data_IF_497368569480
#
_entry.id   IF_497368569480
#
_cell.length_a   1.000
_cell.length_b   1.000
_cell.length_c   1.000
_cell.angle_alpha   90.00
_cell.angle_beta   90.00
_cell.angle_gamma   90.00
#
_symmetry.space_group_name_H-M   'P 1'
#
loop_
_entity.id
_entity.type
_entity.pdbx_description
1 polymer ?
#
# COMPACT_ATOMS: atom_id res chain seq x y z
N UNK A 1 22.77 -14.68 -2.94
CA UNK A 1 21.63 -15.90 -2.52
C UNK A 1 20.67 -14.78 -1.37
N UNK A 2 21.35 -14.44 -0.24
CA UNK A 2 19.96 -13.84 0.70
C UNK A 2 19.15 -12.66 -0.15
N UNK A 3 19.37 -11.80 -0.73
CA UNK A 3 18.62 -10.88 -1.60
C UNK A 3 16.96 -11.29 -1.64
N UNK A 4 16.86 -12.33 -2.64
CA UNK A 4 15.97 -12.97 -3.04
C UNK A 4 15.01 -13.33 -2.10
N UNK A 5 15.48 -14.37 -0.87
CA UNK A 5 14.85 -15.08 0.31
C UNK A 5 14.13 -13.91 1.08
N UNK A 6 14.95 -12.44 1.20
CA UNK A 6 14.30 -11.53 1.94
C UNK A 6 13.02 -10.67 1.22
N UNK A 7 13.71 -10.84 -0.36
CA UNK A 7 12.10 -10.42 -1.08
C UNK A 7 10.89 -11.12 -0.97
N UNK A 8 10.92 -12.62 -1.25
CA UNK A 8 10.30 -13.49 -0.87
C UNK A 8 9.23 -13.78 0.13
N UNK A 9 10.13 -13.47 1.54
CA UNK A 9 10.11 -13.16 2.49
C UNK A 9 8.83 -11.99 2.92
N UNK A 10 9.04 -11.23 2.31
CA UNK A 10 8.02 -10.16 2.39
C UNK A 10 7.11 -9.71 1.68
N UNK A 11 6.78 -10.45 0.69
CA UNK A 11 5.90 -11.00 -0.25
C UNK A 11 4.69 -11.56 0.35
N UNK A 12 5.56 -12.84 0.73
CA UNK A 12 4.42 -13.80 1.82
C UNK A 12 3.85 -13.43 2.77
N UNK A 13 4.97 -12.44 3.61
CA UNK A 13 4.11 -11.25 4.68
C UNK A 13 2.71 -10.60 4.38
N UNK A 14 3.53 -9.75 3.07
CA UNK A 14 2.30 -8.88 2.25
C UNK A 14 1.02 -9.56 2.02
N UNK A 15 0.85 -10.64 2.00
CA UNK A 15 -0.06 -11.58 1.50
C UNK A 15 -0.39 -12.22 3.18
N UNK A 16 0.48 -12.79 3.59
CA UNK A 16 -1.15 -12.81 5.30
C UNK A 16 -1.47 -11.80 5.89
N UNK A 17 -0.45 -10.82 5.88
CA UNK A 17 -1.12 -9.49 6.60
C UNK A 17 -2.30 -8.72 5.98
N UNK A 18 -2.82 -9.27 4.60
CA UNK A 18 -4.03 -8.97 3.79
C UNK A 18 -4.80 -9.42 4.08
N UNK A 19 -4.64 -10.98 4.28
CA UNK A 19 -6.01 -12.06 5.02
C UNK A 19 -5.86 -11.39 6.45
N UNK A 20 -4.90 -11.44 7.34
CA UNK A 20 -5.17 -10.86 8.67
C UNK A 20 -6.27 -9.57 8.46
N UNK A 21 -5.97 -8.90 7.98
CA UNK A 21 -6.65 -7.20 8.16
C UNK A 21 -8.32 -7.52 7.78
N UNK A 22 -8.23 -8.78 6.46
CA UNK A 22 -9.49 -8.87 5.85
C UNK A 22 -10.56 -10.07 7.02
N UNK A 23 -9.72 -10.32 7.57
CA UNK A 23 -10.88 -11.40 8.83
C UNK A 23 -10.66 -10.21 9.92
N UNK A 24 -9.55 -9.96 10.51
CA UNK A 24 -9.99 -9.85 11.96
C UNK A 24 -10.42 -8.23 11.86
N UNK A 25 -10.05 -6.84 11.20
CA UNK A 25 -10.80 -5.65 10.91
C UNK A 25 -11.75 -5.46 10.22
N UNK A 26 -13.18 -6.36 10.73
CA UNK A 26 -14.26 -5.91 10.36
C UNK A 26 -14.96 -5.52 11.32
N UNK A 27 -16.31 -5.00 11.50
CA UNK A 27 -17.15 -4.59 12.34
C UNK A 27 -16.82 -3.71 13.36
N UNK A 28 -15.21 -2.67 12.52
CA UNK A 28 -15.05 -1.61 13.57
C UNK A 28 -16.23 -0.36 13.58
N UNK A 29 -16.39 0.33 14.99
CA UNK A 29 -17.22 1.13 15.47
C UNK A 29 -16.27 2.25 15.56
N UNK A 30 -16.10 3.44 14.59
CA UNK A 30 -15.17 4.54 14.64
C UNK A 30 -15.72 5.40 14.26
N UNK A 31 -16.25 6.69 15.38
CA UNK A 31 -17.02 7.79 15.52
C UNK A 31 -16.05 8.74 14.19
N UNK A 32 -14.90 8.88 14.33
CA UNK A 32 -13.88 9.65 13.42
C UNK A 32 -12.90 9.16 12.95
N UNK A 33 -13.07 9.17 11.82
CA UNK A 33 -11.52 8.06 10.94
C UNK A 33 -11.19 9.72 9.88
N UNK A 34 -9.93 9.41 10.08
CA UNK A 34 -9.08 10.08 9.56
C UNK A 34 -8.68 9.33 8.34
N UNK A 35 -8.42 10.25 6.66
CA UNK A 35 -8.01 9.56 5.72
C UNK A 35 -7.07 10.40 5.20
N UNK A 36 -5.84 9.49 4.99
CA UNK A 36 -4.24 10.56 4.81
C UNK A 36 -3.92 9.12 3.41
N UNK A 37 -2.94 10.57 2.55
CA UNK A 37 -2.21 9.78 1.49
C UNK A 37 -0.97 10.01 1.61
N UNK A 38 -0.56 8.88 1.12
CA UNK A 38 0.76 8.99 0.64
C UNK A 38 1.21 8.98 -0.67
N UNK A 39 2.61 9.98 -1.05
CA UNK A 39 3.13 9.76 -2.26
C UNK A 39 4.24 8.95 -2.25
N UNK A 40 4.76 8.17 -3.47
CA UNK A 40 5.60 7.22 -3.76
C UNK A 40 6.07 7.03 -4.73
N UNK A 41 6.68 5.96 -5.62
CA UNK A 41 7.62 5.40 -6.85
C UNK A 41 7.80 4.18 -7.16
N UNK A 42 7.42 3.65 -8.52
CA UNK A 42 7.95 2.32 -8.09
C UNK A 42 9.04 2.22 -9.40
N UNK A 43 10.00 1.89 -9.30
CA UNK A 43 10.97 1.95 -10.50
C UNK A 43 11.61 3.40 -10.82
N UNK A 44 10.74 4.13 -11.15
CA UNK A 44 10.56 5.54 -11.62
C UNK A 44 9.86 6.47 -11.18
N UNK A 45 10.40 7.78 -10.74
CA UNK A 45 9.39 9.23 -10.43
C UNK A 45 8.43 9.22 -11.97
N UNK A 46 7.15 9.17 -11.88
CA UNK A 46 6.54 9.84 -13.55
C UNK A 46 7.17 11.07 -13.90
N UNK A 47 7.60 11.57 -13.76
CA UNK A 47 8.71 12.64 -14.89
C UNK A 47 9.75 12.59 -15.58
N UNK A 48 10.38 11.32 -15.02
CA UNK A 48 11.57 10.33 -15.47
C UNK A 48 10.98 8.77 -15.95
N UNK A 49 9.95 8.42 -16.24
CA UNK A 49 9.09 7.34 -16.54
C UNK A 49 9.58 7.51 -17.91
N UNK A 50 10.06 6.59 -18.74
CA UNK A 50 10.72 6.84 -20.25
C UNK A 50 8.99 6.20 -20.88
N UNK A 51 9.38 6.66 -22.86
CA UNK A 51 8.12 7.04 -23.17
C UNK A 51 7.95 5.55 -23.62
N UNK A 52 8.52 4.05 -23.07
CA UNK A 52 8.16 2.86 -23.65
C UNK A 52 7.84 2.44 -22.50
N UNK A 53 7.71 2.80 -20.98
CA UNK A 53 7.56 2.52 -19.72
C UNK A 53 6.34 3.28 -19.74
N UNK A 54 5.88 4.20 -20.22
CA UNK A 54 4.56 5.10 -20.20
C UNK A 54 3.40 4.26 -19.77
N UNK A 55 2.34 4.23 -18.86
CA UNK A 55 1.26 3.39 -18.79
C UNK A 55 1.39 2.08 -18.26
N UNK A 56 2.31 1.46 -18.58
CA UNK A 56 3.10 -0.08 -17.86
C UNK A 56 2.72 0.19 -16.60
N UNK A 57 1.95 -0.70 -15.71
CA UNK A 57 1.84 -1.16 -14.38
C UNK A 57 3.31 -1.46 -14.07
N UNK A 58 3.51 -1.09 -12.74
CA UNK A 58 5.09 -0.75 -11.85
C UNK A 58 5.69 0.44 -12.04
N UNK A 59 5.75 1.31 -12.90
CA UNK A 59 6.51 2.36 -13.45
C UNK A 59 5.98 3.37 -12.98
N UNK A 60 6.40 4.39 -12.18
CA UNK A 60 5.76 5.96 -12.31
C UNK A 60 5.54 6.23 -10.44
N UNK A 61 4.28 6.82 -10.41
CA UNK A 61 3.78 7.47 -9.05
C UNK A 61 2.95 6.37 -8.73
N UNK A 62 2.95 6.27 -7.28
CA UNK A 62 2.29 5.09 -6.49
C UNK A 62 1.64 6.42 -5.49
N UNK A 63 0.39 6.24 -4.99
CA UNK A 63 -0.55 6.51 -3.80
C UNK A 63 -0.91 5.43 -2.85
N UNK A 64 -1.06 5.56 -1.82
CA UNK A 64 -1.26 4.72 -0.54
C UNK A 64 -2.22 5.79 0.13
N UNK A 65 -3.33 5.09 0.35
CA UNK A 65 -4.93 5.68 0.79
C UNK A 65 -4.86 4.66 2.06
N UNK A 66 -4.68 5.91 3.33
CA UNK A 66 -4.67 4.86 4.32
C UNK A 66 -6.23 5.46 5.46
N UNK A 67 -7.11 5.10 5.86
CA UNK A 67 -7.92 5.38 7.09
C UNK A 67 -7.80 4.76 8.37
N UNK A 68 -7.59 5.93 9.48
CA UNK A 68 -7.49 5.95 10.82
C UNK A 68 -8.27 5.74 11.53
N UNK A 69 -8.27 5.04 12.60
CA UNK A 69 -9.04 5.64 13.74
C UNK A 69 -8.31 6.94 14.40
N UNK A 70 -8.91 7.98 14.67
CA UNK A 70 -8.39 8.86 15.15
C UNK A 70 -8.06 9.32 16.61
N UNK A 71 -8.33 7.97 17.31
CA UNK A 71 -8.39 7.48 19.13
C UNK A 71 -7.52 6.69 19.23
N UNK A 72 -7.90 5.44 18.49
CA UNK A 72 -6.85 3.77 18.87
C UNK A 72 -6.32 4.02 17.97
N UNK A 73 -5.84 4.88 16.79
CA UNK A 73 -4.76 4.82 15.98
C UNK A 73 -4.44 3.17 14.81
N UNK A 74 -6.00 3.20 15.28
CA UNK A 74 -5.92 1.65 14.16
C UNK A 74 -6.38 1.73 12.80
N UNK A 75 -5.51 1.60 11.62
CA UNK A 75 -4.84 1.43 10.80
C UNK A 75 -6.64 0.57 10.07
N UNK A 76 -7.64 1.13 9.75
CA UNK A 76 -8.61 0.34 9.64
C UNK A 76 -8.74 -0.52 8.15
N UNK A 77 -7.98 0.49 6.74
CA UNK A 77 -7.79 -0.40 5.68
C UNK A 77 -6.96 0.71 5.07
N UNK A 78 -6.21 -0.04 3.80
CA UNK A 78 -5.52 0.94 3.10
C UNK A 78 -5.68 0.48 1.84
N UNK A 79 -5.49 1.27 0.76
CA UNK A 79 -5.40 1.38 -0.68
C UNK A 79 -4.21 1.69 -1.58
N UNK A 80 -3.70 1.02 -2.35
CA UNK A 80 -2.45 1.16 -2.77
C UNK A 80 -3.26 1.40 -4.30
N UNK A 81 -2.76 2.85 -4.94
CA UNK A 81 -3.22 2.97 -6.22
C UNK A 81 -1.74 3.44 -7.36
N UNK A 82 -1.91 2.94 -7.84
CA UNK A 82 -0.89 3.26 -9.16
C UNK A 82 -1.49 4.54 -10.32
N UNK A 83 -0.74 4.97 -11.17
CA UNK A 83 -1.34 6.17 -12.36
C UNK A 83 -0.84 5.46 -13.01
#
# INVERSE_FOLDING_TARGET
MAKLTVLRLLEEVGEACTAFSDRFITGIESPHVQVDEMWGFCQQKQKNVSPENAGVLGYGNVWTYIAIDSRSKLVITWRVRAS
#
